data_IF_353828876972
#
_entry.id   IF_353828876972
#
_cell.length_a   1.000
_cell.length_b   1.000
_cell.length_c   1.000
_cell.angle_alpha   90.00
_cell.angle_beta   90.00
_cell.angle_gamma   90.00
#
_symmetry.space_group_name_H-M   'P 1'
#
loop_
_entity.id
_entity.type
_entity.pdbx_description
1 polymer ?
#
# COMPACT_ATOMS: atom_id res chain seq x y z
N UNK A 1 -12.69 11.97 -21.65
CA UNK A 1 -12.62 11.03 -20.76
C UNK A 1 -11.60 10.75 -20.91
N UNK A 2 -10.26 11.36 -20.27
CA UNK A 2 -8.96 11.32 -19.55
C UNK A 2 -9.05 11.46 -18.17
N UNK A 3 -8.61 10.65 -17.27
CA UNK A 3 -8.85 10.75 -15.62
C UNK A 3 -8.30 9.27 -15.16
N UNK A 4 -8.84 8.35 -15.58
CA UNK A 4 -9.22 7.19 -14.36
C UNK A 4 -7.81 6.21 -14.55
N UNK A 5 -7.45 5.86 -15.90
CA UNK A 5 -6.35 4.76 -15.91
C UNK A 5 -5.26 5.32 -14.95
N UNK A 6 -4.13 7.10 -14.76
CA UNK A 6 -3.26 6.84 -14.10
C UNK A 6 -3.63 7.18 -12.54
N UNK A 7 -4.40 6.66 -11.61
CA UNK A 7 -5.11 7.20 -10.67
C UNK A 7 -4.85 5.32 -9.86
N UNK A 8 -5.64 4.48 -10.94
CA UNK A 8 -5.71 2.93 -10.13
C UNK A 8 -3.92 2.61 -9.93
N UNK A 9 -3.20 2.45 -11.26
CA UNK A 9 -2.00 1.91 -10.61
C UNK A 9 -0.68 2.77 -9.83
N UNK A 10 -1.40 3.98 -9.18
CA UNK A 10 -0.16 4.80 -8.65
C UNK A 10 -0.31 4.67 -7.12
N UNK A 11 -0.66 3.62 -6.34
CA UNK A 11 -0.35 3.40 -5.15
C UNK A 11 -0.79 4.46 -3.84
N UNK A 12 -1.91 5.02 -4.79
CA UNK A 12 -2.67 6.14 -3.61
C UNK A 12 -3.61 5.93 -2.63
N UNK A 13 -3.65 6.55 -1.75
CA UNK A 13 -5.19 6.08 -0.40
C UNK A 13 -6.36 6.55 -1.47
N UNK A 14 -7.23 5.57 -1.05
CA UNK A 14 -8.90 5.79 -1.08
C UNK A 14 -9.13 7.64 -0.90
N UNK A 15 -8.50 7.64 0.35
CA UNK A 15 -8.66 8.93 0.67
C UNK A 15 -8.05 10.22 -0.20
N UNK A 16 -7.15 10.28 -0.62
CA UNK A 16 -6.06 10.87 -1.17
C UNK A 16 -7.03 11.29 -2.59
N UNK A 17 -7.71 9.73 -3.64
CA UNK A 17 -8.06 9.59 -4.78
C UNK A 17 -9.80 10.68 -4.70
N UNK A 18 -10.23 10.57 -3.10
CA UNK A 18 -11.41 11.71 -3.16
C UNK A 18 -10.92 13.08 -2.69
N UNK A 19 -9.77 13.12 -1.94
CA UNK A 19 -9.75 14.80 -1.84
C UNK A 19 -9.14 15.71 -3.54
N UNK A 20 -8.48 14.68 -3.99
CA UNK A 20 -7.70 14.93 -5.33
C UNK A 20 -9.10 15.42 -6.49
N UNK A 21 -10.17 14.04 -6.37
CA UNK A 21 -11.10 14.38 -6.88
C UNK A 21 -12.26 15.52 -6.74
N UNK A 22 -12.32 15.91 -5.86
CA UNK A 22 -13.07 17.37 -4.84
C UNK A 22 -11.91 18.46 -5.17
N UNK A 23 -10.86 18.34 -5.25
CA UNK A 23 -9.87 19.12 -5.48
C UNK A 23 -9.60 19.99 -7.25
N UNK A 24 -9.63 19.23 -8.03
CA UNK A 24 -10.21 18.91 -9.13
C UNK A 24 -11.90 19.44 -9.93
N UNK A 25 -12.39 19.37 -8.68
CA UNK A 25 -13.91 20.11 -9.10
C UNK A 25 -14.65 19.05 -9.96
N UNK A 26 -14.11 17.59 -10.01
CA UNK A 26 -14.68 16.46 -10.88
C UNK A 26 -16.46 16.42 -10.34
N UNK A 27 -17.29 16.38 -11.01
CA UNK A 27 -18.78 16.04 -10.71
C UNK A 27 -18.69 14.81 -10.41
N UNK A 28 -19.53 14.65 -9.03
CA UNK A 28 -20.27 13.35 -8.90
C UNK A 28 -21.54 12.68 -9.69
N UNK A 29 -22.44 12.00 -9.62
CA UNK A 29 -23.10 11.29 -10.45
C UNK A 29 -24.23 12.52 -10.03
N UNK A 30 -24.63 12.77 -9.00
CA UNK A 30 -25.63 13.54 -8.43
C UNK A 30 -25.07 15.25 -8.62
N UNK A 31 -24.35 15.62 -9.45
CA UNK A 31 -23.40 16.92 -9.75
C UNK A 31 -23.45 17.80 -8.25
N UNK A 32 -24.02 17.58 -7.60
CA UNK A 32 -23.64 18.49 -6.17
C UNK A 32 -22.89 17.87 -4.66
N UNK A 33 -22.88 16.63 -4.79
CA UNK A 33 -21.94 15.98 -3.84
C UNK A 33 -20.09 15.82 -3.68
N UNK A 34 -20.01 16.00 -2.78
CA UNK A 34 -18.61 15.87 -2.22
C UNK A 34 -18.14 14.17 -2.97
N UNK A 35 -16.68 13.90 -3.19
CA UNK A 35 -16.40 12.76 -2.99
C UNK A 35 -15.89 12.07 -1.66
N UNK A 36 -16.53 10.87 -1.44
CA UNK A 36 -16.39 10.09 -0.35
C UNK A 36 -15.32 9.52 -0.99
N UNK A 37 -14.71 8.62 0.20
CA UNK A 37 -13.70 7.78 0.40
C UNK A 37 -14.43 6.27 -0.44
N UNK A 38 -15.43 6.15 0.75
CA UNK A 38 -16.34 5.01 0.49
C UNK A 38 -16.62 5.00 -0.71
N UNK A 39 -17.58 6.05 -1.57
CA UNK A 39 -17.76 5.84 -2.99
C UNK A 39 -16.92 5.73 -3.99
N UNK A 40 -15.44 6.00 -3.94
CA UNK A 40 -14.69 5.32 -4.73
C UNK A 40 -13.79 4.13 -4.41
N UNK A 41 -13.98 3.49 -3.73
CA UNK A 41 -13.83 2.00 -3.08
C UNK A 41 -15.14 1.54 -3.88
N UNK A 42 -16.13 1.83 -3.81
CA UNK A 42 -17.65 1.09 -4.42
C UNK A 42 -17.42 1.30 -5.78
N UNK A 43 -16.64 2.42 -6.28
CA UNK A 43 -16.39 1.96 -7.44
C UNK A 43 -14.89 1.16 -8.35
N UNK A 44 -14.13 1.13 -7.66
CA UNK A 44 -13.01 0.21 -7.61
C UNK A 44 -13.16 -1.40 -7.53
N UNK A 45 -14.17 -1.54 -6.94
CA UNK A 45 -14.60 -3.17 -6.19
C UNK A 45 -15.45 -3.28 -7.43
N UNK A 46 -15.81 -2.72 -8.39
CA UNK A 46 -17.14 -3.04 -9.17
C UNK A 46 -16.73 -3.75 -10.50
N UNK A 47 -16.83 -5.24 -10.47
CA UNK A 47 -16.55 -6.30 -11.74
C UNK A 47 -17.54 -5.77 -12.74
N UNK A 48 -18.18 -4.82 -13.03
CA UNK A 48 -18.89 -4.33 -14.16
C UNK A 48 -17.79 -3.95 -14.59
N UNK A 49 -17.17 -3.10 -14.64
CA UNK A 49 -16.05 -2.37 -15.16
C UNK A 49 -15.09 -3.14 -15.82
N UNK A 50 -15.14 -4.48 -15.32
CA UNK A 50 -14.53 -5.41 -15.95
C UNK A 50 -14.82 -6.44 -17.23
N UNK A 51 -16.88 -5.82 -17.16
CA UNK A 51 -17.07 -6.66 -18.19
C UNK A 51 -18.06 -7.73 -17.23
N UNK A 52 -17.17 -8.25 -15.94
CA UNK A 52 -18.15 -9.12 -15.67
C UNK A 52 -19.21 -8.82 -14.61
N UNK A 53 -20.11 -9.80 -14.12
CA UNK A 53 -21.05 -9.40 -13.27
C UNK A 53 -21.43 -10.81 -12.46
N UNK A 54 -21.52 -10.34 -10.67
CA UNK A 54 -21.75 -11.43 -9.95
C UNK A 54 -23.39 -10.98 -9.43
N UNK A 55 -23.96 -11.95 -9.50
CA UNK A 55 -25.27 -12.53 -9.60
C UNK A 55 -25.70 -12.58 -7.86
N UNK A 56 -26.72 -12.32 -7.56
CA UNK A 56 -27.25 -12.49 -5.79
C UNK A 56 -26.40 -12.50 -4.79
N UNK A 57 -25.37 -10.98 -5.04
CA UNK A 57 -24.32 -10.52 -3.72
C UNK A 57 -24.97 -10.28 -2.37
N UNK A 58 -26.39 -10.40 -2.22
CA UNK A 58 -27.46 -10.05 -1.09
C UNK A 58 -28.45 -11.59 -1.28
N UNK A 59 -28.92 -11.67 -0.40
CA UNK A 59 -30.68 -11.96 0.07
C UNK A 59 -31.15 -11.43 1.08
N UNK A 60 -31.96 -11.94 0.90
CA UNK A 60 -33.15 -11.87 2.32
C UNK A 60 -33.55 -13.22 2.64
N UNK A 61 -33.08 -13.01 4.42
CA UNK A 61 -33.53 -14.25 4.97
C UNK A 61 -35.06 -14.68 5.42
N UNK A 62 -35.80 -13.70 4.54
CA UNK A 62 -36.86 -13.62 5.48
C UNK A 62 -38.14 -12.75 4.75
N UNK A 63 -39.57 -13.01 4.65
CA UNK A 63 -40.13 -11.78 3.60
C UNK A 63 -40.26 -10.30 4.63
N UNK A 64 -39.80 -10.30 5.61
CA UNK A 64 -39.93 -8.93 6.17
C UNK A 64 -38.28 -8.63 6.71
N UNK A 65 -37.54 -9.19 6.21
CA UNK A 65 -36.13 -8.94 6.62
C UNK A 65 -35.28 -8.27 5.89
N UNK A 66 -34.55 -7.58 6.25
CA UNK A 66 -33.64 -7.02 5.05
C UNK A 66 -32.64 -7.18 4.54
N UNK A 67 -32.18 -7.25 3.65
CA UNK A 67 -31.48 -7.85 2.89
C UNK A 67 -29.98 -8.06 3.53
N UNK A 68 -29.32 -8.81 3.48
CA UNK A 68 -27.87 -9.03 3.85
C UNK A 68 -27.15 -9.71 2.90
N UNK A 69 -25.67 -9.40 2.65
CA UNK A 69 -24.43 -9.81 2.54
C UNK A 69 -24.82 -11.36 2.10
N UNK A 70 -24.89 -11.71 0.75
CA UNK A 70 -24.06 -13.44 0.43
C UNK A 70 -22.95 -13.73 0.63
N UNK A 71 -22.50 -14.67 1.73
CA UNK A 71 -21.22 -15.03 2.19
C UNK A 71 -21.17 -16.10 2.26
N UNK A 72 -21.98 -17.37 1.27
CA UNK A 72 -21.74 -17.91 1.12
C UNK A 72 -23.25 -19.28 0.82
N UNK A 73 -24.25 -18.60 1.82
CA UNK A 73 -25.50 -19.10 2.30
C UNK A 73 -26.40 -19.22 1.11
N UNK A 74 -26.24 -18.71 -0.14
CA UNK A 74 -26.99 -19.27 -1.16
C UNK A 74 -25.80 -19.07 -2.36
N UNK A 75 -25.97 -19.93 -3.56
CA UNK A 75 -25.28 -19.99 -4.64
C UNK A 75 -25.52 -18.66 -5.15
N UNK A 76 -23.85 -18.20 -5.65
CA UNK A 76 -23.58 -16.93 -6.67
C UNK A 76 -22.92 -17.26 -7.76
N UNK A 77 -23.55 -16.43 -8.68
CA UNK A 77 -23.13 -17.15 -10.21
C UNK A 77 -22.43 -15.62 -10.65
N UNK A 78 -21.22 -16.48 -11.06
CA UNK A 78 -20.30 -15.33 -12.02
C UNK A 78 -20.82 -15.55 -13.29
N UNK A 79 -20.88 -14.51 -14.00
CA UNK A 79 -21.47 -14.56 -15.10
C UNK A 79 -20.19 -13.55 -16.06
N UNK A 80 -19.10 -14.06 -16.76
CA UNK A 80 -17.85 -13.64 -17.27
C UNK A 80 -18.64 -12.51 -18.76
N UNK A 81 -17.70 -11.37 -19.16
CA UNK A 81 -18.30 -10.69 -20.56
C UNK A 81 -19.30 -10.29 -20.44
N UNK A 82 -20.06 -10.22 -19.70
CA UNK A 82 -22.25 -9.59 -20.06
C UNK A 82 -21.98 -8.40 -20.72
N UNK A 83 -20.61 -7.86 -20.35
CA UNK A 83 -21.01 -6.49 -20.97
C UNK A 83 -19.71 -5.92 -21.62
N UNK A 84 -19.31 -4.99 -22.46
CA UNK A 84 -17.85 -4.47 -22.83
C UNK A 84 -17.18 -3.94 -21.54
N UNK A 85 -15.95 -4.60 -21.77
CA UNK A 85 -15.12 -3.94 -20.68
C UNK A 85 -14.88 -2.51 -20.35
N UNK A 86 -15.16 -1.67 -19.61
CA UNK A 86 -14.31 -0.53 -19.42
C UNK A 86 -13.29 -0.20 -19.36
N UNK A 87 -12.36 -1.34 -18.55
CA UNK A 87 -10.68 -1.41 -17.58
C UNK A 87 -10.44 -2.89 -18.19
N UNK A 88 -9.22 -3.42 -18.13
CA UNK A 88 -8.59 -4.56 -18.96
C UNK A 88 -9.09 -5.32 -17.33
N UNK A 89 -9.50 -6.62 -18.02
CA UNK A 89 -10.10 -7.51 -16.40
C UNK A 89 -8.39 -7.85 -15.62
N UNK A 90 -7.54 -7.62 -16.19
CA UNK A 90 -6.26 -7.95 -15.79
C UNK A 90 -5.81 -7.00 -14.50
N UNK A 91 -5.84 -5.87 -15.35
CA UNK A 91 -6.19 -4.49 -14.59
C UNK A 91 -6.93 -4.69 -13.00
N UNK A 92 -7.75 -5.14 -13.57
CA UNK A 92 -9.28 -4.99 -12.59
C UNK A 92 -9.00 -5.48 -11.43
N UNK A 93 -8.19 -7.43 -11.62
CA UNK A 93 -7.75 -8.19 -11.15
C UNK A 93 -6.97 -7.72 -9.66
N UNK A 94 -6.03 -7.18 -10.43
CA UNK A 94 -4.78 -6.48 -9.91
C UNK A 94 -5.31 -5.32 -9.36
N UNK A 95 -5.85 -4.28 -8.85
CA UNK A 95 -6.60 -3.18 -8.39
C UNK A 95 -7.07 -4.55 -6.84
N UNK A 96 -7.77 -5.49 -7.05
CA UNK A 96 -8.77 -6.35 -5.91
C UNK A 96 -7.43 -6.71 -5.37
N UNK A 97 -6.40 -7.06 -5.56
CA UNK A 97 -5.43 -7.95 -4.90
C UNK A 97 -4.72 -6.76 -4.21
N UNK A 98 -4.27 -5.36 -4.39
CA UNK A 98 -3.99 -4.20 -3.90
C UNK A 98 -4.98 -4.01 -3.14
N UNK A 99 -6.00 -3.65 -3.51
CA UNK A 99 -7.19 -3.36 -2.01
C UNK A 99 -7.07 -4.13 -0.85
N UNK A 100 -7.70 -5.37 -1.37
CA UNK A 100 -7.29 -6.28 0.16
C UNK A 100 -5.91 -6.65 0.41
N UNK A 101 -4.93 -6.56 -0.46
CA UNK A 101 -2.86 -6.11 1.00
C UNK A 101 -3.05 -4.74 1.55
N UNK A 102 -3.83 -4.01 1.27
CA UNK A 102 -3.78 -2.73 2.31
C UNK A 102 -5.01 -2.79 3.11
N UNK A 103 -5.96 -3.95 3.07
CA UNK A 103 -7.00 -4.24 4.02
C UNK A 103 -6.36 -4.75 5.55
N UNK A 104 -5.33 -5.61 5.28
CA UNK A 104 -4.38 -6.26 6.19
C UNK A 104 -3.49 -4.92 7.14
N UNK A 105 -2.96 -3.63 6.30
CA UNK A 105 -2.36 -2.66 7.09
C UNK A 105 -3.22 -1.53 7.77
N UNK A 106 -2.91 -1.19 8.99
CA UNK A 106 -3.44 0.24 9.49
C UNK A 106 -2.86 1.47 9.06
N UNK A 107 -3.11 1.64 7.80
CA UNK A 107 -2.29 2.88 7.29
C UNK A 107 -3.73 4.04 7.23
N UNK A 108 -4.24 4.43 8.59
CA UNK A 108 -5.25 5.50 8.79
C UNK A 108 -4.47 6.96 9.26
N UNK A 109 -3.36 6.49 9.70
CA UNK A 109 -2.14 7.66 9.41
C UNK A 109 -0.78 7.87 8.25
N UNK A 110 -1.15 7.33 7.69
CA UNK A 110 -0.54 7.16 6.42
C UNK A 110 -0.29 8.27 5.77
N UNK A 111 0.50 9.72 5.48
CA UNK A 111 0.95 10.45 5.36
C UNK A 111 2.08 11.26 4.86
N UNK A 112 2.49 12.52 4.25
CA UNK A 112 3.73 12.51 3.37
C UNK A 112 4.45 12.99 4.44
N UNK A 113 3.73 13.81 5.96
CA UNK A 113 4.55 14.30 7.28
C UNK A 113 4.74 12.20 8.00
N UNK A 114 3.92 11.55 7.49
CA UNK A 114 4.06 10.35 8.37
C UNK A 114 4.34 9.04 7.57
N UNK A 115 5.47 9.13 6.71
CA UNK A 115 5.39 7.79 5.39
C UNK A 115 5.44 6.89 5.61
N UNK A 116 6.08 6.54 6.93
CA UNK A 116 6.39 4.99 7.43
C UNK A 116 5.07 4.42 8.30
N UNK A 117 4.91 5.02 9.01
CA UNK A 117 3.18 4.67 9.84
C UNK A 117 2.26 3.35 8.99
N UNK A 118 2.65 2.15 9.97
CA UNK A 118 1.51 1.26 9.59
C UNK A 118 2.80 0.85 8.92
N UNK A 119 4.12 0.92 7.90
CA UNK A 119 4.65 0.11 7.36
C UNK A 119 6.51 -0.15 7.29
N UNK A 120 6.36 0.13 8.90
CA UNK A 120 7.36 -0.01 9.60
C UNK A 120 7.35 -1.11 10.30
N UNK A 121 8.20 -2.25 10.56
CA UNK A 121 8.33 -3.62 11.18
C UNK A 121 9.46 -4.16 11.57
N UNK A 122 9.44 -4.53 13.05
CA UNK A 122 10.27 -4.98 13.72
C UNK A 122 10.71 -6.46 13.19
N UNK A 123 12.15 -6.81 12.68
CA UNK A 123 12.33 -8.22 11.91
C UNK A 123 13.05 -9.23 12.80
N UNK A 124 12.68 -8.91 14.76
CA UNK A 124 12.18 -10.24 15.17
C UNK A 124 11.37 -10.82 15.79
N UNK A 125 10.36 -9.58 15.81
CA UNK A 125 8.48 -9.65 16.77
C UNK A 125 7.69 -9.60 15.37
N UNK A 126 8.24 -8.94 14.31
CA UNK A 126 6.36 -8.96 13.33
C UNK A 126 5.73 -7.59 13.36
N UNK A 127 6.39 -7.01 15.25
CA UNK A 127 5.29 -5.85 15.33
C UNK A 127 5.92 -5.01 14.59
N UNK A 128 4.76 -3.75 14.60
CA UNK A 128 4.79 -2.18 13.67
C UNK A 128 6.37 -1.49 14.81
N UNK A 129 6.86 -1.00 14.15
CA UNK A 129 7.88 -0.08 14.87
C UNK A 129 7.12 1.66 14.93
N UNK A 130 7.31 1.96 15.98
CA UNK A 130 6.07 3.18 16.46
C UNK A 130 7.30 4.25 16.83
N UNK A 131 6.86 5.45 16.29
CA UNK A 131 7.51 6.73 16.79
C UNK A 131 6.73 7.31 18.34
N UNK A 132 8.14 7.74 18.81
CA UNK A 132 7.95 7.71 20.21
C UNK A 132 8.25 9.30 20.32
N UNK A 133 7.43 9.83 21.12
CA UNK A 133 8.78 11.19 21.82
C UNK A 133 8.83 11.67 22.59
N UNK A 134 9.93 12.40 23.48
CA UNK A 134 9.75 12.72 25.24
C UNK A 134 9.93 14.05 24.84
N UNK A 135 9.18 14.96 25.92
CA UNK A 135 9.10 16.37 25.61
C UNK A 135 10.78 16.17 27.17
N UNK A 136 11.71 17.15 26.53
CA UNK A 136 12.99 16.86 27.67
C UNK A 136 12.20 18.95 28.20
N UNK A 137 12.86 18.68 29.61
CA UNK A 137 13.14 20.26 30.24
C UNK A 137 13.92 21.31 29.25
N UNK A 138 12.88 22.10 28.64
CA UNK A 138 13.48 23.28 27.77
C UNK A 138 12.71 23.35 26.49
N UNK A 139 11.51 22.68 26.12
CA UNK A 139 10.58 22.36 24.66
C UNK A 139 11.31 21.62 23.78
N UNK A 140 12.24 20.87 23.54
CA UNK A 140 13.28 20.25 22.90
C UNK A 140 12.47 18.81 22.65
N UNK A 141 11.42 18.52 21.54
CA UNK A 141 11.05 17.58 21.72
C UNK A 141 11.91 16.19 21.00
N UNK A 142 12.21 15.00 21.69
CA UNK A 142 13.22 13.93 20.91
C UNK A 142 12.27 13.20 20.24
N UNK A 143 12.02 13.27 19.21
CA UNK A 143 11.55 11.90 18.01
C UNK A 143 12.50 10.68 17.82
N UNK A 144 12.00 9.35 18.24
CA UNK A 144 12.40 8.20 17.63
C UNK A 144 11.52 6.98 17.22
N UNK A 145 11.82 6.03 16.29
CA UNK A 145 11.41 5.17 15.98
C UNK A 145 11.81 3.75 17.07
N UNK A 146 11.17 2.94 17.71
CA UNK A 146 10.99 1.74 18.28
C UNK A 146 10.07 0.79 18.46
N UNK A 147 10.59 -0.13 18.15
CA UNK A 147 9.28 -1.45 18.35
C UNK A 147 8.53 -1.19 19.82
N UNK A 148 7.14 -1.21 18.74
CA UNK A 148 5.86 -1.63 19.93
C UNK A 148 5.88 -2.03 20.92
N UNK A 149 6.44 -3.31 20.91
CA UNK A 149 6.77 -4.24 21.91
C UNK A 149 7.50 -3.78 23.16
N UNK A 150 8.15 -2.64 23.47
CA UNK A 150 8.90 -2.25 24.55
C UNK A 150 7.92 -1.03 24.92
N UNK A 151 7.00 -0.85 24.45
CA UNK A 151 5.47 0.44 25.10
C UNK A 151 4.71 -0.34 25.27
N UNK A 152 4.13 -1.53 25.01
CA UNK A 152 2.93 -2.22 25.08
C UNK A 152 3.02 -2.53 26.46
N UNK A 153 2.29 -2.87 27.32
CA UNK A 153 2.18 -3.31 28.12
C UNK A 153 1.99 -5.01 28.36
N UNK A 154 1.39 -5.23 27.30
CA UNK A 154 0.92 -7.13 26.65
C UNK A 154 2.72 -7.35 26.25
N UNK A 155 3.10 -8.00 26.86
CA UNK A 155 4.32 -8.62 26.32
C UNK A 155 3.89 -10.18 26.13
N UNK A 156 4.05 -10.97 24.87
CA UNK A 156 4.15 -12.75 24.47
C UNK A 156 5.22 -13.14 24.99
N UNK A 157 4.93 -14.59 24.95
CA UNK A 157 6.00 -15.20 25.71
C UNK A 157 7.47 -15.45 24.49
N UNK A 158 7.24 -15.31 23.74
CA UNK A 158 8.57 -15.15 22.79
C UNK A 158 8.97 -13.84 22.91
N UNK A 159 8.93 -12.37 23.93
CA UNK A 159 9.50 -10.96 23.71
C UNK A 159 10.45 -11.41 24.92
N UNK A 160 11.76 -11.81 23.92
CA UNK A 160 13.13 -11.61 24.91
C UNK A 160 13.18 -10.57 25.36
N UNK A 161 14.09 -10.29 26.44
CA UNK A 161 14.44 -9.06 26.96
C UNK A 161 16.07 -8.67 26.22
N UNK A 162 15.54 -7.97 24.87
CA UNK A 162 17.09 -7.13 24.45
C UNK A 162 17.11 -5.97 24.44
N UNK A 163 18.35 -5.26 24.23
CA UNK A 163 18.70 -4.06 24.05
C UNK A 163 17.46 -3.24 22.84
N UNK A 164 17.26 -2.09 23.44
CA UNK A 164 16.59 -1.09 22.57
C UNK A 164 17.25 -0.67 21.64
N UNK A 165 17.18 -1.24 20.53
CA UNK A 165 17.12 -0.66 18.97
C UNK A 165 16.25 0.61 18.38
N UNK A 166 16.67 1.91 18.66
CA UNK A 166 16.11 2.80 18.87
C UNK A 166 16.88 3.88 17.14
N UNK A 167 15.62 4.14 16.59
CA UNK A 167 16.47 4.74 14.73
C UNK A 167 15.45 5.92 15.04
N UNK A 168 16.35 7.29 14.77
CA UNK A 168 15.99 8.62 14.60
C UNK A 168 15.37 9.14 13.89
N UNK A 169 14.69 9.93 14.06
CA UNK A 169 13.70 10.63 13.13
C UNK A 169 14.34 11.18 11.35
N UNK A 170 13.32 10.47 10.56
CA UNK A 170 14.22 10.50 9.20
C UNK A 170 15.51 9.91 9.02
N UNK A 171 15.64 8.99 9.68
CA UNK A 171 16.42 7.54 9.27
C UNK A 171 15.85 6.74 7.88
N UNK A 172 14.89 6.54 8.03
CA UNK A 172 13.97 5.99 7.27
C UNK A 172 14.03 6.64 5.61
N UNK A 173 13.33 7.45 5.82
CA UNK A 173 14.14 8.53 4.30
C UNK A 173 15.13 8.40 3.84
N UNK A 174 15.79 8.48 4.60
CA UNK A 174 17.54 8.25 4.14
C UNK A 174 17.77 6.83 3.86
N UNK A 175 17.41 6.76 4.39
CA UNK A 175 17.83 4.56 3.80
C UNK A 175 16.66 4.38 2.73
N UNK A 176 15.85 4.76 2.68
CA UNK A 176 15.01 4.62 1.02
C UNK A 176 16.13 5.32 -0.19
N UNK A 177 15.71 6.53 0.52
CA UNK A 177 16.90 7.36 -0.77
C UNK A 177 18.23 6.15 -1.10
N UNK A 178 18.88 5.87 -0.05
CA UNK A 178 19.96 5.02 -0.62
C UNK A 178 20.04 4.18 -0.89
N UNK A 179 19.04 2.93 -0.64
CA UNK A 179 18.20 1.94 -1.10
C UNK A 179 17.64 2.24 -2.56
N UNK A 180 17.28 3.11 -3.37
CA UNK A 180 16.47 3.78 -4.35
C UNK A 180 17.86 3.95 -5.50
N UNK A 181 18.65 5.11 -4.54
CA UNK A 181 20.05 5.10 -5.29
C UNK A 181 21.04 3.88 -5.70
N UNK A 182 21.06 3.00 -5.03
CA UNK A 182 21.76 2.00 -4.68
C UNK A 182 21.14 1.35 -6.32
N UNK A 183 20.13 1.15 -6.67
CA UNK A 183 19.09 0.45 -7.13
C UNK A 183 19.54 0.74 -8.76
N UNK A 184 19.58 2.14 -9.19
CA UNK A 184 20.05 2.67 -10.12
C UNK A 184 21.11 3.12 -10.56
N UNK A 185 22.11 3.23 -9.32
CA UNK A 185 23.61 3.15 -9.41
C UNK A 185 23.37 1.36 -10.27
N UNK A 186 22.90 0.13 -10.06
CA UNK A 186 23.11 -1.11 -10.36
C UNK A 186 22.30 -1.43 -11.58
N UNK A 187 21.87 -0.61 -12.09
CA UNK A 187 20.60 -0.63 -13.08
C UNK A 187 20.48 -1.96 -13.96
N UNK A 188 21.60 -2.39 -14.46
CA UNK A 188 21.73 -3.65 -15.49
C UNK A 188 21.28 -4.62 -14.51
N UNK A 189 22.35 -4.94 -13.45
CA UNK A 189 21.60 -6.35 -12.49
C UNK A 189 20.31 -6.21 -11.94
N UNK A 190 19.40 -5.34 -11.62
CA UNK A 190 18.01 -4.65 -11.20
C UNK A 190 16.88 -4.99 -12.24
N UNK A 191 17.33 -4.52 -13.53
CA UNK A 191 16.40 -4.50 -14.64
C UNK A 191 16.42 -6.22 -15.31
N UNK A 192 17.46 -6.88 -15.12
CA UNK A 192 17.55 -8.34 -15.54
C UNK A 192 16.50 -9.04 -14.56
N UNK A 193 16.96 -8.77 -13.23
CA UNK A 193 16.10 -9.68 -12.00
C UNK A 193 14.92 -8.66 -12.18
N UNK A 194 14.22 -7.35 -12.04
CA UNK A 194 12.78 -7.57 -12.68
C UNK A 194 11.98 -7.41 -13.64
N UNK A 195 13.03 -8.13 -15.06
CA UNK A 195 12.30 -8.57 -15.99
C UNK A 195 11.99 -10.02 -15.93
N UNK A 196 12.80 -10.74 -15.34
CA UNK A 196 12.38 -11.87 -14.71
C UNK A 196 11.65 -12.37 -14.02
N UNK A 197 11.16 -11.45 -12.90
CA UNK A 197 10.10 -11.57 -12.12
C UNK A 197 8.85 -10.69 -13.16
N UNK A 198 8.82 -9.99 -13.73
CA UNK A 198 7.72 -9.44 -14.06
C UNK A 198 6.66 -10.31 -15.38
N UNK A 199 7.63 -11.69 -15.22
CA UNK A 199 7.46 -12.45 -16.76
C UNK A 199 6.99 -13.70 -15.75
N UNK A 200 7.75 -14.37 -14.90
CA UNK A 200 8.11 -15.56 -14.78
C UNK A 200 6.85 -15.60 -13.45
N UNK A 201 7.19 -14.52 -12.27
CA UNK A 201 6.17 -14.43 -10.85
C UNK A 201 4.77 -15.07 -10.77
N UNK A 202 4.69 -16.18 -9.68
CA UNK A 202 3.54 -16.97 -9.50
C UNK A 202 2.40 -15.42 -9.27
N UNK A 203 2.96 -14.56 -8.68
CA UNK A 203 1.30 -13.54 -8.41
C UNK A 203 1.62 -12.24 -9.37
N UNK A 204 0.59 -12.19 -10.19
CA UNK A 204 0.47 -11.14 -11.13
C UNK A 204 0.22 -9.98 -10.26
N UNK A 205 -0.23 -9.99 -8.90
CA UNK A 205 0.63 -8.48 -8.40
C UNK A 205 1.94 -8.19 -8.35
N UNK A 206 2.80 -8.94 -8.05
CA UNK A 206 3.92 -9.04 -7.98
C UNK A 206 5.02 -8.56 -9.51
N UNK A 207 4.08 -9.25 -10.28
CA UNK A 207 4.39 -9.22 -12.45
C UNK A 207 4.24 -7.31 -12.38
N UNK A 208 3.22 -7.46 -11.62
CA UNK A 208 2.72 -5.48 -12.22
C UNK A 208 3.67 -4.88 -11.27
N UNK A 209 3.47 -4.70 -10.18
CA UNK A 209 5.26 -3.95 -9.33
C UNK A 209 6.47 -4.47 -9.83
N UNK A 210 6.78 -4.83 -10.53
CA UNK A 210 7.92 -5.68 -11.04
C UNK A 210 8.44 -4.69 -12.33
N UNK A 211 7.15 -4.76 -13.31
CA UNK A 211 7.10 -4.06 -14.50
C UNK A 211 7.08 -2.41 -13.86
N UNK A 212 6.07 -2.11 -13.21
CA UNK A 212 6.10 -0.75 -12.42
C UNK A 212 7.14 -0.06 -12.16
N UNK A 213 8.43 -0.51 -11.32
CA UNK A 213 9.24 -0.32 -10.83
C UNK A 213 10.60 -0.29 -12.21
N UNK A 214 10.72 -1.01 -13.34
CA UNK A 214 11.02 -0.94 -14.33
C UNK A 214 10.84 0.72 -14.79
N UNK A 215 9.49 0.91 -15.24
CA UNK A 215 9.23 2.30 -15.60
C UNK A 215 9.60 3.41 -14.75
N UNK A 216 9.70 3.36 -13.46
CA UNK A 216 10.35 4.13 -12.69
C UNK A 216 11.66 4.25 -12.56
N UNK A 217 12.17 3.57 -12.99
CA UNK A 217 13.44 3.45 -12.96
C UNK A 217 13.84 4.58 -14.04
N UNK A 218 13.16 4.24 -15.17
CA UNK A 218 13.68 4.86 -16.54
C UNK A 218 13.12 6.32 -16.32
N UNK A 219 11.88 6.86 -16.00
CA UNK A 219 11.21 7.74 -15.40
C UNK A 219 11.79 8.83 -14.55
N UNK A 220 12.66 8.14 -13.31
CA UNK A 220 12.54 9.03 -11.78
C UNK A 220 14.38 8.98 -11.85
N UNK A 221 15.00 8.10 -12.33
CA UNK A 221 16.75 8.20 -12.12
C UNK A 221 16.54 8.15 -10.55
N UNK A 222 18.14 9.06 -10.26
CA UNK A 222 18.55 9.04 -8.97
C UNK A 222 17.72 10.31 -8.31
N UNK A 223 17.69 10.33 -7.14
CA UNK A 223 16.45 11.12 -6.11
C UNK A 223 17.69 11.97 -5.52
N UNK A 224 17.86 13.20 -4.66
CA UNK A 224 18.23 13.99 -3.63
C UNK A 224 17.77 13.78 -2.53
N UNK A 225 16.05 14.01 -2.64
CA UNK A 225 15.11 14.02 -1.40
C UNK A 225 14.23 13.38 -1.67
N UNK A 226 13.78 12.90 -0.65
CA UNK A 226 12.81 12.13 -0.21
C UNK A 226 11.48 12.00 -1.05
N UNK A 227 10.68 11.32 -1.95
CA UNK A 227 9.75 11.41 -2.92
C UNK A 227 8.91 10.72 -1.87
N UNK A 228 8.01 10.91 -1.44
CA UNK A 228 6.44 10.31 -0.62
C UNK A 228 5.46 9.14 -1.75
N UNK A 229 5.91 10.42 -3.05
CA UNK A 229 4.59 9.65 -4.03
C UNK A 229 5.67 8.19 -4.82
N UNK A 230 7.06 8.26 -5.02
CA UNK A 230 7.37 6.83 -5.23
C UNK A 230 7.70 5.73 -4.17
N UNK A 231 7.84 6.92 -2.81
CA UNK A 231 8.01 5.23 -2.02
C UNK A 231 6.25 4.87 -1.97
N UNK A 232 5.47 5.69 -1.81
CA UNK A 232 4.22 4.86 -2.08
C UNK A 232 3.99 3.66 -3.24
N UNK A 233 4.58 4.10 -4.40
CA UNK A 233 4.59 3.30 -5.87
C UNK A 233 5.46 1.78 -5.65
N UNK A 234 6.80 2.12 -4.66
CA UNK A 234 7.97 1.43 -4.67
C UNK A 234 7.81 0.59 -3.36
N UNK A 235 8.16 1.28 -2.59
CA UNK A 235 8.15 0.33 -0.82
C UNK A 235 6.88 -0.24 -0.89
N UNK A 236 7.29 -1.56 -0.20
CA UNK A 236 6.39 -2.44 0.40
C UNK A 236 5.89 -2.42 2.41
N UNK A 237 7.15 -2.40 2.71
CA UNK A 237 7.48 -1.90 4.11
C UNK A 237 8.72 -2.02 4.41
N UNK A 238 9.28 -1.60 5.15
CA UNK A 238 10.42 -1.48 6.42
C UNK A 238 10.92 -2.00 7.37
N UNK A 239 11.83 -2.86 7.41
CA UNK A 239 12.09 -3.61 8.34
C UNK A 239 13.48 -3.37 9.69
N UNK A 240 13.39 -3.36 10.38
CA UNK A 240 14.17 -3.00 11.81
C UNK A 240 15.13 -4.82 12.06
N UNK A 241 16.12 -4.20 11.81
CA UNK A 241 17.22 -5.55 12.06
C UNK A 241 17.58 -5.48 13.47
N UNK A 242 17.68 -6.92 14.23
CA UNK A 242 19.02 -6.65 15.29
C UNK A 242 19.95 -6.18 15.72
N UNK A 243 20.46 -5.23 14.97
CA UNK A 243 21.92 -5.59 14.35
C UNK A 243 21.42 -3.63 14.22
N UNK A 244 20.47 -2.91 14.20
CA UNK A 244 19.95 -1.43 14.29
C UNK A 244 19.57 -1.29 12.39
N UNK A 245 20.56 -2.47 11.75
CA UNK A 245 20.16 -1.95 10.03
C UNK A 245 19.09 -1.46 10.15
N UNK A 246 18.15 -1.36 8.86
CA UNK A 246 17.03 -0.96 8.27
C UNK A 246 17.29 -1.87 6.53
N UNK A 247 16.35 -3.28 6.53
CA UNK A 247 15.56 -3.39 5.40
C UNK A 247 14.63 -2.57 4.81
N UNK A 248 14.62 -2.42 3.55
CA UNK A 248 13.76 -1.32 2.51
C UNK A 248 13.36 -2.79 1.92
N UNK A 249 12.18 -3.50 1.67
CA UNK A 249 11.45 -4.48 1.10
C UNK A 249 11.01 -3.56 0.43
N UNK A 250 11.13 -3.57 -1.19
CA UNK A 250 10.15 -3.24 -2.39
C UNK A 250 9.32 -4.11 -2.91
N UNK A 251 7.76 -3.72 -3.36
CA UNK A 251 6.84 -4.35 -3.73
C UNK A 251 7.18 -5.37 -4.92
N UNK A 252 8.17 -4.98 -5.71
CA UNK A 252 8.94 -5.77 -6.54
C UNK A 252 9.13 -7.44 -5.71
N UNK A 253 9.44 -7.42 -4.99
CA UNK A 253 10.19 -8.28 -3.98
C UNK A 253 12.14 -8.02 -3.64
N UNK A 254 12.35 -6.81 -4.21
CA UNK A 254 13.67 -6.27 -3.84
C UNK A 254 14.37 -6.28 -2.25
N UNK A 255 14.85 -6.53 -2.13
CA UNK A 255 14.70 -6.39 0.03
C UNK A 255 16.87 -5.58 -0.52
N UNK A 256 16.60 -4.28 0.48
CA UNK A 256 18.03 -4.21 0.59
C UNK A 256 18.27 -3.30 1.78
N UNK A 257 19.51 -3.90 2.77
CA UNK A 257 19.84 -4.02 3.85
C UNK A 257 20.69 -2.66 3.79
N UNK A 258 20.64 -1.56 4.80
CA UNK A 258 21.74 -0.71 4.72
C UNK A 258 21.78 -0.09 6.60
#
# INVERSE_FOLDING_TARGET
MCGFSGVLGAGQNTQFISDMLNADGVPTRHKVSIWHNKTVIKILQNEKYSGDVLFQKTFSPGPLSRCVINRGELPQYWLEDAFPAIIDKKLWRITQYEYRRRAGYNLSHLSPEHPFTGRFFCGLFGRTVVQSSIATYGRFINIWWRCSTKITRFKKADDETREEVRVSFGRPEQIFMQAWNLIISKRQMYVARLKKVAEMDESELTRYHASEMLRLMDEVGKIMEFDYMLSMKTLDHVELNPDGKLTMVFRSGIRITI
#
